data_IF_202933689345
#
_entry.id   IF_202933689345
#
_cell.length_a   1.000
_cell.length_b   1.000
_cell.length_c   1.000
_cell.angle_alpha   90.00
_cell.angle_beta   90.00
_cell.angle_gamma   90.00
#
_symmetry.space_group_name_H-M   'P 1'
#
loop_
_entity.id
_entity.type
_entity.pdbx_description
1 polymer ?
#
# COMPACT_ATOMS: atom_id res chain seq x y z
N UNK A 1 1.11 -28.76 -2.09
CA UNK A 1 -0.07 -27.95 -2.76
C UNK A 1 0.11 -27.84 -4.08
N UNK A 2 -1.26 -28.03 -4.57
CA UNK A 2 -1.07 -27.88 -6.42
C UNK A 2 -0.52 -26.30 -6.99
N UNK A 3 0.08 -26.32 -8.30
CA UNK A 3 0.45 -25.27 -8.26
C UNK A 3 0.06 -25.10 -9.63
N UNK A 4 -0.42 -24.15 -10.18
CA UNK A 4 -1.10 -24.19 -11.97
C UNK A 4 -1.22 -22.04 -11.81
N UNK A 5 -1.26 -22.13 -12.91
CA UNK A 5 -1.65 -20.82 -13.53
C UNK A 5 -3.05 -20.28 -12.96
N UNK A 6 -4.13 -20.60 -12.20
CA UNK A 6 -5.18 -20.60 -12.51
C UNK A 6 -5.33 -20.18 -10.49
N UNK A 7 -4.52 -20.69 -9.47
CA UNK A 7 -4.26 -21.11 -8.40
C UNK A 7 -5.04 -20.11 -7.46
N UNK A 8 -4.69 -18.52 -7.95
CA UNK A 8 -5.54 -17.68 -7.60
C UNK A 8 -6.18 -17.17 -7.96
N UNK A 9 -7.16 -18.24 -8.59
CA UNK A 9 -9.02 -17.64 -8.82
C UNK A 9 -9.86 -18.17 -7.44
N UNK A 10 -10.31 -17.32 -7.23
CA UNK A 10 -10.92 -17.29 -5.92
C UNK A 10 -12.76 -17.01 -6.28
N UNK A 11 -13.40 -18.28 -5.15
CA UNK A 11 -15.02 -17.42 -5.08
C UNK A 11 -15.25 -16.50 -4.58
N UNK A 12 -15.37 -15.23 -5.10
CA UNK A 12 -15.70 -13.80 -4.76
C UNK A 12 -16.58 -13.89 -3.80
N UNK A 13 -17.62 -13.95 -3.83
CA UNK A 13 -19.04 -14.31 -3.57
C UNK A 13 -18.96 -14.89 -1.86
N UNK A 14 -18.04 -16.05 -1.95
CA UNK A 14 -18.14 -16.86 -0.76
C UNK A 14 -16.83 -16.68 -0.07
N UNK A 15 -15.94 -15.75 -0.59
CA UNK A 15 -14.81 -14.89 -0.39
C UNK A 15 -15.53 -13.33 0.56
N UNK A 16 -16.23 -12.91 -0.30
CA UNK A 16 -16.36 -11.54 0.32
C UNK A 16 -17.53 -12.32 1.40
N UNK A 17 -18.71 -12.87 1.71
CA UNK A 17 -19.33 -13.26 2.83
C UNK A 17 -18.51 -13.67 3.85
N UNK A 18 -17.13 -14.92 3.74
CA UNK A 18 -16.74 -14.81 4.76
C UNK A 18 -15.34 -13.39 5.30
N UNK A 19 -15.03 -12.79 4.72
CA UNK A 19 -15.23 -11.12 5.08
C UNK A 19 -15.91 -10.30 5.49
N UNK A 20 -16.92 -10.76 5.49
CA UNK A 20 -18.24 -9.18 5.85
C UNK A 20 -18.80 -9.90 7.42
N UNK A 21 -18.17 -11.78 7.68
CA UNK A 21 -18.79 -11.88 8.54
C UNK A 21 -17.00 -11.83 9.91
N UNK A 22 -16.27 -12.11 8.88
CA UNK A 22 -15.02 -11.04 10.17
C UNK A 22 -15.15 -9.78 10.39
N UNK A 23 -15.64 -8.92 9.72
CA UNK A 23 -15.91 -7.41 10.07
C UNK A 23 -16.88 -7.68 11.34
N UNK A 24 -17.96 -8.50 10.86
CA UNK A 24 -19.30 -7.87 11.76
C UNK A 24 -18.80 -8.66 13.58
N UNK A 25 -18.04 -9.81 13.03
CA UNK A 25 -17.21 -10.15 14.65
C UNK A 25 -16.69 -9.90 15.19
N UNK A 26 -15.52 -9.16 14.30
CA UNK A 26 -14.58 -8.06 15.41
C UNK A 26 -15.00 -6.73 15.53
N UNK A 27 -16.34 -5.97 15.15
CA UNK A 27 -16.80 -5.12 15.32
C UNK A 27 -18.05 -5.24 16.62
N UNK A 28 -18.33 -6.62 16.97
CA UNK A 28 -19.08 -7.21 18.16
C UNK A 28 -18.09 -7.40 19.47
N UNK A 29 -16.88 -7.67 19.32
CA UNK A 29 -16.35 -8.47 20.15
C UNK A 29 -15.43 -6.95 20.57
N UNK A 30 -15.35 -6.37 20.02
CA UNK A 30 -14.61 -5.13 20.13
C UNK A 30 -15.56 -3.77 20.67
N UNK A 31 -16.82 -4.49 20.48
CA UNK A 31 -18.06 -3.36 21.07
C UNK A 31 -18.37 -2.41 20.73
N UNK A 32 -17.59 -2.20 19.64
CA UNK A 32 -18.17 -0.48 18.65
C UNK A 32 -19.09 -0.48 18.05
N UNK A 33 -19.17 0.67 17.35
CA UNK A 33 -20.93 1.29 16.54
C UNK A 33 -20.41 1.36 15.54
N UNK A 34 -18.98 1.31 14.64
CA UNK A 34 -18.64 1.52 13.12
C UNK A 34 -17.84 1.16 12.95
N UNK A 35 -17.31 1.56 11.88
CA UNK A 35 -16.03 1.80 11.47
C UNK A 35 -15.31 2.94 10.61
N UNK A 36 -14.20 3.32 10.72
CA UNK A 36 -13.41 4.16 10.10
C UNK A 36 -12.88 3.96 9.10
N UNK A 37 -12.42 4.22 7.95
CA UNK A 37 -11.65 4.09 6.73
C UNK A 37 -10.99 5.37 6.24
N UNK A 38 -9.97 5.25 6.01
CA UNK A 38 -9.36 6.07 4.94
C UNK A 38 -9.22 5.70 3.49
N UNK A 39 -9.75 6.71 2.90
CA UNK A 39 -9.91 6.68 0.83
C UNK A 39 -9.38 7.28 0.30
N UNK A 40 -7.88 6.80 0.15
CA UNK A 40 -6.31 6.65 -0.98
C UNK A 40 -7.36 7.13 -2.36
N UNK A 41 -8.06 7.01 -3.24
CA UNK A 41 -8.76 6.56 -4.25
C UNK A 41 -7.58 5.84 -4.57
N UNK A 42 -7.19 4.92 -4.43
CA UNK A 42 -6.69 3.49 -4.42
C UNK A 42 -7.89 2.54 -4.54
N UNK A 43 -7.15 1.05 -5.23
CA UNK A 43 -8.34 -0.04 -4.89
C UNK A 43 -8.50 -0.84 -3.92
N UNK A 44 -7.19 -0.69 -2.81
CA UNK A 44 -7.46 -1.62 -1.51
C UNK A 44 -8.65 -1.02 -0.67
N UNK A 45 -8.36 0.91 -0.78
CA UNK A 45 -9.33 1.19 0.29
C UNK A 45 -10.73 1.25 -0.15
N UNK A 46 -10.71 1.43 -1.50
CA UNK A 46 -12.17 1.63 -2.26
C UNK A 46 -12.65 -0.15 -2.21
N UNK A 47 -11.86 -1.13 -2.24
CA UNK A 47 -12.48 -2.78 -1.63
C UNK A 47 -13.26 -2.50 -0.33
N UNK A 48 -12.20 -2.45 0.47
CA UNK A 48 -12.43 -2.64 2.09
C UNK A 48 -13.77 -1.47 2.37
N UNK A 49 -13.89 -0.51 1.62
CA UNK A 49 -14.93 0.48 2.02
C UNK A 49 -16.03 0.03 1.16
N UNK A 50 -16.01 -0.80 0.24
CA UNK A 50 -17.46 -1.72 0.16
C UNK A 50 -17.42 -2.87 1.24
N UNK A 51 -16.78 -3.27 0.74
CA UNK A 51 -16.61 -4.61 2.19
C UNK A 51 -17.13 -4.15 3.26
N UNK A 52 -17.15 -3.08 3.98
CA UNK A 52 -17.71 -3.08 5.18
C UNK A 52 -18.94 -2.08 4.91
N UNK A 53 -19.59 -1.58 4.28
CA UNK A 53 -20.86 -1.72 3.93
C UNK A 53 -21.87 -2.69 3.39
N UNK A 54 -20.83 -3.63 2.96
CA UNK A 54 -21.93 -4.56 2.56
C UNK A 54 -22.03 -5.69 4.00
N UNK A 55 -20.78 -5.98 5.01
CA UNK A 55 -21.02 -5.99 6.48
C UNK A 55 -22.01 -5.15 7.06
N UNK A 56 -21.90 -4.01 7.02
CA UNK A 56 -22.12 -3.40 8.07
C UNK A 56 -23.18 -2.37 8.35
N UNK A 57 -23.55 -1.86 6.93
CA UNK A 57 -24.78 -0.84 6.07
C UNK A 57 -23.47 0.49 5.98
N UNK A 58 -24.08 0.99 5.30
CA UNK A 58 -23.22 2.65 4.68
C UNK A 58 -23.33 3.30 6.15
N UNK A 59 -24.67 3.30 6.81
CA UNK A 59 -24.41 4.44 8.01
C UNK A 59 -23.62 4.24 9.10
N UNK A 60 -22.99 2.65 9.15
CA UNK A 60 -21.74 2.49 9.73
C UNK A 60 -20.20 2.71 9.66
N UNK A 61 -20.12 3.01 8.06
CA UNK A 61 -18.91 3.54 7.47
C UNK A 61 -18.87 5.16 7.73
N UNK A 62 -17.81 5.32 7.82
CA UNK A 62 -17.45 7.11 8.06
C UNK A 62 -15.90 7.03 6.83
N UNK A 63 -15.86 7.49 6.28
CA UNK A 63 -14.59 7.83 5.43
C UNK A 63 -13.45 9.07 5.70
N UNK A 64 -12.42 9.14 5.17
CA UNK A 64 -11.89 10.02 5.72
C UNK A 64 -10.90 10.11 4.00
N UNK A 65 -10.85 11.32 3.43
CA UNK A 65 -9.97 11.46 2.37
C UNK A 65 -9.06 12.54 2.79
N UNK A 66 -7.48 12.21 3.18
CA UNK A 66 -6.60 13.12 3.84
C UNK A 66 -5.70 13.32 3.32
N UNK A 67 -5.51 14.54 1.91
CA UNK A 67 -5.02 14.91 1.24
C UNK A 67 -4.17 16.16 1.89
N UNK A 68 -2.73 16.07 1.07
CA UNK A 68 -1.39 16.76 1.41
C UNK A 68 -0.73 17.74 0.44
N UNK A 69 -0.02 18.31 0.47
CA UNK A 69 0.36 19.32 -0.45
C UNK A 69 0.41 18.58 -2.09
N UNK A 70 1.52 17.34 -1.63
CA UNK A 70 1.78 16.42 -2.96
C UNK A 70 0.87 15.50 -3.25
N UNK A 71 0.06 15.32 -2.68
CA UNK A 71 -1.33 13.99 -2.81
C UNK A 71 -1.87 14.99 -4.29
N UNK A 72 -1.75 13.56 -5.40
CA UNK A 72 -2.65 13.76 -6.66
C UNK A 72 -3.66 14.19 -6.47
N UNK A 73 -4.24 15.23 -6.91
CA UNK A 73 -5.75 16.04 -6.78
C UNK A 73 -6.63 14.65 -7.42
N UNK A 74 -6.15 13.64 -8.49
CA UNK A 74 -7.29 12.45 -9.13
C UNK A 74 -7.73 12.08 -8.11
N UNK A 75 -7.08 11.38 -6.94
CA UNK A 75 -7.12 10.56 -5.62
C UNK A 75 -8.01 11.13 -4.49
N UNK A 76 -8.37 12.29 -4.76
CA UNK A 76 -9.49 13.09 -3.72
C UNK A 76 -10.34 13.01 -4.49
N UNK A 77 -10.27 13.02 -5.89
CA UNK A 77 -11.36 12.75 -6.67
C UNK A 77 -12.34 11.33 -6.72
N UNK A 78 -11.51 10.58 -7.18
CA UNK A 78 -11.62 9.32 -7.31
C UNK A 78 -12.56 8.59 -5.99
N UNK A 79 -11.51 8.80 -4.66
CA UNK A 79 -11.90 8.65 -3.42
C UNK A 79 -13.47 8.94 -3.26
N UNK A 80 -13.80 10.30 -3.43
CA UNK A 80 -15.22 11.14 -3.47
C UNK A 80 -16.65 10.26 -4.28
N UNK A 81 -15.87 10.24 -5.52
CA UNK A 81 -17.04 9.60 -5.96
C UNK A 81 -17.22 8.29 -5.82
N UNK A 82 -16.23 7.46 -5.34
CA UNK A 82 -16.56 5.90 -4.74
C UNK A 82 -17.34 6.07 -3.80
N UNK A 83 -17.13 6.89 -2.88
CA UNK A 83 -17.87 7.30 -1.14
C UNK A 83 -19.38 7.80 -1.41
N UNK A 84 -19.49 8.75 -2.67
CA UNK A 84 -20.90 8.79 -3.00
C UNK A 84 -21.57 7.76 -3.84
N UNK A 85 -21.17 6.71 -4.88
CA UNK A 85 -21.50 5.51 -4.92
C UNK A 85 -22.03 4.45 -4.03
N UNK A 86 -21.46 4.29 -3.05
CA UNK A 86 -21.32 3.26 -1.52
C UNK A 86 -22.35 4.28 -0.72
N UNK A 87 -22.72 5.56 -0.74
CA UNK A 87 -23.75 6.89 0.47
C UNK A 87 -23.03 6.40 1.65
N UNK A 88 -21.87 6.58 1.81
CA UNK A 88 -21.25 6.58 2.83
C UNK A 88 -20.79 7.78 3.17
N UNK A 89 -20.82 8.16 4.43
CA UNK A 89 -20.79 9.76 4.89
C UNK A 89 -19.26 9.89 5.15
N UNK A 90 -18.61 10.67 4.19
CA UNK A 90 -17.53 11.33 4.25
C UNK A 90 -16.64 12.68 5.19
N UNK A 91 -15.38 12.94 5.12
CA UNK A 91 -14.94 14.40 5.75
C UNK A 91 -13.43 14.31 4.97
N UNK A 92 -12.98 15.34 4.44
CA UNK A 92 -11.83 15.57 3.85
C UNK A 92 -11.13 16.61 4.50
N UNK A 93 -10.50 15.91 5.14
CA UNK A 93 -9.15 16.63 6.16
C UNK A 93 -8.06 16.92 5.74
N UNK A 94 -7.41 18.26 4.77
CA UNK A 94 -5.84 18.93 4.41
C UNK A 94 -4.75 17.99 6.19
N UNK A 95 -4.19 17.21 5.62
CA UNK A 95 -3.12 17.30 6.85
C UNK A 95 -1.83 17.43 6.88
N UNK A 96 -2.04 18.22 5.90
CA UNK A 96 -0.42 19.77 5.31
C UNK A 96 -0.01 20.42 6.51
N UNK A 97 -0.76 21.15 7.33
CA UNK A 97 -0.74 21.62 7.88
C UNK A 97 0.21 20.85 9.39
N UNK A 98 -0.13 19.91 9.87
CA UNK A 98 0.38 18.99 10.49
C UNK A 98 1.50 18.55 10.21
N UNK A 99 2.10 18.32 8.95
CA UNK A 99 3.12 17.90 8.41
C UNK A 99 4.02 18.84 8.48
N UNK A 100 3.68 20.06 7.93
CA UNK A 100 4.39 21.37 8.05
C UNK A 100 4.80 21.66 9.24
N UNK A 101 4.09 21.32 10.13
CA UNK A 101 4.81 21.70 11.81
C UNK A 101 5.58 20.64 12.27
N UNK A 102 5.43 19.26 11.76
CA UNK A 102 6.57 18.33 12.09
C UNK A 102 7.46 18.52 11.28
N UNK A 103 7.98 19.60 10.20
CA UNK A 103 8.85 19.27 9.09
C UNK A 103 8.91 18.81 8.52
N UNK A 104 8.41 17.89 7.81
CA UNK A 104 8.31 16.43 6.82
C UNK A 104 8.87 16.86 5.81
N UNK A 105 8.38 17.93 4.80
CA UNK A 105 8.87 18.47 3.92
C UNK A 105 10.17 18.86 4.38
N UNK A 106 10.31 19.94 4.64
CA UNK A 106 12.10 20.16 5.21
C UNK A 106 13.15 19.44 5.45
N UNK A 107 12.47 18.47 6.03
CA UNK A 107 13.04 16.82 6.50
C UNK A 107 14.00 16.71 5.17
N UNK A 108 12.92 16.10 4.51
CA UNK A 108 13.05 15.08 3.43
C UNK A 108 13.78 16.25 2.25
N UNK A 109 13.44 17.27 1.95
CA UNK A 109 13.79 18.32 1.02
C UNK A 109 15.75 18.45 1.31
N UNK A 110 16.05 18.83 2.70
CA UNK A 110 17.32 18.67 3.00
C UNK A 110 18.10 17.24 2.89
N UNK A 111 17.50 16.43 2.87
CA UNK A 111 18.49 15.24 2.46
C UNK A 111 18.32 15.18 0.91
N UNK A 112 17.05 15.65 0.06
CA UNK A 112 17.29 15.61 -1.09
C UNK A 112 18.42 16.07 -2.04
N UNK A 113 18.56 17.71 -1.72
CA UNK A 113 19.61 18.87 -1.57
C UNK A 113 21.19 18.14 -0.87
N UNK A 114 20.87 17.75 -0.04
CA UNK A 114 22.64 16.91 -0.17
C UNK A 114 22.90 15.74 -0.87
N UNK A 115 22.17 15.10 -2.16
CA UNK A 115 22.32 14.95 -3.31
C UNK A 115 22.26 15.19 -4.32
N UNK A 116 21.29 16.00 -4.44
CA UNK A 116 21.46 17.06 -5.68
C UNK A 116 20.97 18.58 -5.08
N UNK A 117 21.74 19.76 -4.69
CA UNK A 117 22.01 21.01 -4.23
C UNK A 117 20.60 21.96 -4.80
N UNK A 118 20.74 21.78 -6.22
CA UNK A 118 19.48 22.26 -6.92
C UNK A 118 18.37 22.13 -6.87
N UNK A 119 17.69 21.39 -6.02
CA UNK A 119 16.83 20.78 -5.82
C UNK A 119 16.04 21.99 -4.32
N UNK A 120 14.95 22.61 -5.21
CA UNK A 120 13.91 23.69 -4.92
C UNK A 120 12.31 23.39 -4.75
N UNK A 121 11.39 24.47 -4.72
CA UNK A 121 10.36 23.89 -4.45
C UNK A 121 9.67 23.49 -5.75
N UNK A 122 10.07 24.40 -6.79
CA UNK A 122 9.57 23.70 -8.40
C UNK A 122 9.79 22.26 -8.82
N UNK A 123 10.69 21.82 -8.14
CA UNK A 123 11.44 20.59 -8.12
C UNK A 123 10.20 18.97 -7.65
N UNK A 124 9.95 18.19 -7.86
CA UNK A 124 9.59 16.71 -8.23
C UNK A 124 10.38 15.98 -7.15
N UNK A 125 10.35 14.89 -6.92
CA UNK A 125 11.41 13.43 -6.32
C UNK A 125 10.42 12.44 -6.40
N UNK A 126 10.70 11.25 -6.84
CA UNK A 126 10.55 9.49 -6.00
C UNK A 126 12.28 9.14 -5.91
N UNK A 127 11.54 7.89 -5.02
CA UNK A 127 12.54 7.00 -5.51
C UNK A 127 12.52 5.57 -6.27
N UNK A 128 13.14 5.06 -6.64
CA UNK A 128 12.96 3.66 -7.91
C UNK A 128 14.13 2.61 -6.97
N UNK A 129 13.89 1.41 -7.38
CA UNK A 129 14.25 0.46 -7.07
C UNK A 129 14.81 -0.08 -8.95
N UNK A 130 16.20 -0.76 -9.38
CA UNK A 130 16.39 -1.23 -10.45
C UNK A 130 14.87 -1.92 -11.15
N UNK A 131 14.73 -1.79 -12.05
CA UNK A 131 13.45 -2.26 -13.03
C UNK A 131 13.97 -3.70 -13.33
N UNK A 132 12.71 -4.99 -13.54
CA UNK A 132 12.91 -5.89 -14.85
C UNK A 132 14.01 -7.43 -13.82
N UNK A 133 13.15 -7.23 -12.57
CA UNK A 133 14.25 -8.06 -11.47
C UNK A 133 14.30 -9.07 -11.99
N UNK A 134 13.41 -9.99 -12.62
CA UNK A 134 13.65 -11.14 -13.56
C UNK A 134 14.58 -10.71 -14.80
N UNK A 135 14.36 -10.00 -15.39
CA UNK A 135 15.68 -9.82 -16.59
C UNK A 135 16.98 -9.54 -16.08
N UNK A 136 17.19 -8.79 -15.02
CA UNK A 136 18.32 -8.32 -14.81
C UNK A 136 19.14 -8.59 -13.35
N UNK A 137 20.12 -9.35 -13.30
CA UNK A 137 20.73 -9.22 -11.85
C UNK A 137 20.89 -8.11 -11.57
N UNK A 138 21.04 -7.02 -10.09
CA UNK A 138 21.42 -5.78 -10.00
C UNK A 138 21.11 -5.79 -8.15
N UNK A 139 21.78 -5.03 -7.96
CA UNK A 139 21.85 -4.76 -6.19
C UNK A 139 20.59 -3.95 -5.73
N UNK A 140 20.15 -4.42 -5.17
CA UNK A 140 19.25 -3.21 -4.60
C UNK A 140 19.60 -1.77 -3.31
N UNK A 141 19.72 -1.06 -4.44
CA UNK A 141 20.06 0.01 -4.45
C UNK A 141 18.97 1.21 -5.05
N UNK A 142 17.96 1.79 -3.96
CA UNK A 142 17.57 2.62 -4.67
C UNK A 142 18.11 4.26 -5.07
N UNK A 143 17.55 4.53 -5.75
CA UNK A 143 17.89 5.50 -6.81
C UNK A 143 17.26 6.62 -6.59
N UNK A 144 17.46 7.91 -6.00
CA UNK A 144 16.59 9.45 -6.39
C UNK A 144 16.50 9.71 -7.92
N UNK A 145 15.08 9.92 -8.26
CA UNK A 145 14.98 10.86 -9.20
C UNK A 145 14.31 12.04 -8.99
N UNK A 146 14.96 13.34 -9.70
CA UNK A 146 14.45 15.07 -9.55
C UNK A 146 13.99 15.22 -10.97
N UNK A 147 12.88 15.58 -11.07
CA UNK A 147 12.10 16.45 -12.32
C UNK A 147 12.44 18.09 -11.37
N UNK A 148 13.11 18.68 -12.06
CA UNK A 148 13.56 20.17 -11.74
C UNK A 148 12.04 21.06 -12.62
N UNK A 149 11.40 21.13 -12.89
CA UNK A 149 9.89 21.72 -13.09
C UNK A 149 10.14 22.14 -14.72
N UNK A 150 11.27 21.68 -15.44
CA UNK A 150 11.37 22.10 -16.88
C UNK A 150 11.37 20.89 -17.77
N UNK A 151 10.94 19.91 -16.72
CA UNK A 151 11.01 18.33 -17.57
C UNK A 151 12.78 17.56 -18.17
N UNK A 152 13.60 18.57 -17.06
CA UNK A 152 14.77 18.01 -16.82
C UNK A 152 15.01 16.74 -15.55
N UNK A 153 15.57 16.01 -16.43
CA UNK A 153 14.98 14.65 -14.98
C UNK A 153 17.08 14.07 -14.86
N UNK A 154 17.14 14.31 -13.40
CA UNK A 154 18.22 13.79 -13.24
C UNK A 154 18.50 12.56 -12.19
N UNK A 155 19.22 11.83 -12.14
CA UNK A 155 19.05 10.53 -11.20
C UNK A 155 20.67 10.14 -10.63
N UNK A 156 20.18 9.57 -9.20
CA UNK A 156 21.44 9.57 -8.59
C UNK A 156 21.26 8.41 -7.59
N UNK A 157 21.92 7.48 -7.13
CA UNK A 157 21.29 6.09 -6.42
C UNK A 157 22.02 7.20 -4.89
N UNK A 158 21.22 6.44 -3.79
CA UNK A 158 21.30 6.92 -2.24
C UNK A 158 22.07 6.34 -1.81
N UNK A 159 23.08 6.89 -0.78
CA UNK A 159 23.36 6.13 0.19
C UNK A 159 22.48 5.83 1.19
N UNK A 160 22.80 5.10 2.41
CA UNK A 160 21.93 4.67 3.39
C UNK A 160 21.48 5.76 4.53
N UNK A 161 22.18 7.19 4.76
CA UNK A 161 21.78 8.03 5.19
C UNK A 161 20.67 8.75 4.65
N UNK A 162 20.46 9.55 3.40
CA UNK A 162 20.18 9.72 2.47
C UNK A 162 18.74 9.27 2.21
N UNK A 163 18.58 7.95 1.95
CA UNK A 163 17.60 7.36 1.56
C UNK A 163 16.71 6.86 3.23
N UNK A 164 17.31 6.68 4.63
CA UNK A 164 16.83 6.70 5.55
C UNK A 164 16.37 7.54 5.80
N UNK A 165 16.82 8.94 6.03
CA UNK A 165 16.48 10.51 6.49
C UNK A 165 15.17 10.61 5.40
N UNK A 166 15.12 10.35 3.59
CA UNK A 166 14.13 10.53 2.99
C UNK A 166 12.73 9.79 3.26
N UNK A 167 12.96 8.41 3.89
CA UNK A 167 12.30 7.24 4.11
C UNK A 167 11.76 7.94 5.29
N UNK A 168 12.26 8.02 6.34
CA UNK A 168 11.73 8.84 7.52
C UNK A 168 10.61 9.92 7.98
N UNK A 169 11.22 10.77 6.48
CA UNK A 169 10.60 12.07 6.74
C UNK A 169 8.97 11.66 5.54
N UNK A 170 8.87 10.74 4.42
CA UNK A 170 8.01 9.99 3.73
C UNK A 170 7.08 9.46 4.91
N UNK A 171 7.50 8.71 5.75
CA UNK A 171 6.78 7.64 6.42
C UNK A 171 5.62 9.03 7.51
N UNK A 172 6.48 9.86 7.95
CA UNK A 172 5.74 10.34 8.70
C UNK A 172 4.19 11.14 8.27
N UNK A 173 4.17 11.10 6.97
CA UNK A 173 2.78 11.27 5.90
C UNK A 173 1.77 10.44 6.15
N UNK A 174 1.94 8.92 6.39
CA UNK A 174 1.10 8.04 7.01
C UNK A 174 0.88 7.63 8.03
N UNK A 175 1.63 7.92 8.92
CA UNK A 175 1.76 8.30 10.56
C UNK A 175 0.52 9.68 10.64
N UNK A 176 0.54 10.38 10.33
CA UNK A 176 0.01 11.93 10.29
C UNK A 176 -1.84 11.14 9.65
N UNK A 177 -1.63 10.42 8.95
CA UNK A 177 -3.52 9.62 8.67
C UNK A 177 -3.95 9.12 9.22
N UNK A 178 -2.68 7.90 10.07
CA UNK A 178 -3.32 7.04 11.19
C UNK A 178 -3.69 7.75 12.77
N UNK A 179 -2.95 8.93 12.69
CA UNK A 179 -3.50 10.08 13.67
C UNK A 179 -5.23 10.31 13.65
N UNK A 180 -5.13 10.81 12.47
CA UNK A 180 -6.35 11.33 11.87
C UNK A 180 -7.81 10.39 11.65
N UNK A 181 -7.24 8.85 11.62
CA UNK A 181 -8.71 8.05 11.36
C UNK A 181 -8.90 8.13 12.74
N UNK A 182 -8.04 7.24 14.17
CA UNK A 182 -7.90 7.51 15.22
C UNK A 182 -8.95 8.36 15.89
N UNK A 183 -8.49 9.63 15.85
CA UNK A 183 -9.11 10.83 16.59
C UNK A 183 -10.88 10.74 15.94
N UNK A 184 -11.11 10.52 14.52
CA UNK A 184 -12.60 10.12 14.06
C UNK A 184 -13.17 8.96 14.87
N UNK A 185 -12.26 7.82 14.92
CA UNK A 185 -12.68 6.67 15.13
C UNK A 185 -13.33 6.43 17.01
N UNK A 186 -12.14 7.07 17.77
CA UNK A 186 -12.48 7.45 18.86
C UNK A 186 -13.66 8.62 19.35
N UNK A 187 -14.01 9.77 18.82
CA UNK A 187 -15.14 10.84 18.90
C UNK A 187 -16.08 9.71 18.39
N UNK A 188 -16.08 9.03 17.34
CA UNK A 188 -17.31 8.30 17.12
C UNK A 188 -17.64 6.76 17.89
N UNK A 189 -16.63 6.45 18.58
CA UNK A 189 -16.83 4.93 19.57
C UNK A 189 -16.88 4.43 18.31
N UNK A 190 -15.92 4.32 17.30
CA UNK A 190 -16.19 2.74 16.09
C UNK A 190 -14.21 2.28 16.21
N UNK A 191 -14.48 1.58 15.64
CA UNK A 191 -12.61 1.11 14.70
C UNK A 191 -12.20 1.87 13.51
N UNK A 192 -10.99 1.63 13.36
CA UNK A 192 -10.11 1.87 12.32
C UNK A 192 -9.92 0.69 11.68
N UNK A 193 -10.52 0.84 10.68
CA UNK A 193 -10.12 -0.37 9.26
C UNK A 193 -8.70 -0.40 7.96
N UNK A 194 -8.32 -0.98 8.40
CA UNK A 194 -6.74 -0.91 7.25
C UNK A 194 -7.20 -1.81 5.81
N UNK A 195 -5.95 -1.45 4.90
CA UNK A 195 -6.52 -1.94 3.83
C UNK A 195 -4.95 -2.31 3.54
N UNK A 196 -4.31 -3.26 4.20
CA UNK A 196 -3.24 -3.89 4.00
C UNK A 196 -3.59 -5.18 3.11
N UNK A 197 -3.42 -5.35 1.95
CA UNK A 197 -2.88 -6.49 1.36
C UNK A 197 -2.21 -7.68 1.18
N UNK A 198 -2.17 -8.89 1.86
CA UNK A 198 -1.10 -10.19 1.58
C UNK A 198 0.56 -9.90 1.16
N UNK A 199 -0.01 -8.92 -0.26
CA UNK A 199 0.72 -8.94 -1.03
C UNK A 199 2.24 -7.90 -0.28
N UNK A 200 1.42 -6.87 0.39
CA UNK A 200 2.24 -5.97 0.88
C UNK A 200 2.95 -6.29 2.38
N UNK A 201 2.38 -7.00 2.44
CA UNK A 201 2.25 -7.69 4.50
C UNK A 201 3.95 -8.65 4.30
N UNK A 202 3.00 -9.52 3.14
CA UNK A 202 4.81 -10.48 3.06
C UNK A 202 6.05 -9.78 2.47
N UNK A 203 6.14 -8.47 1.70
CA UNK A 203 7.00 -7.23 1.08
C UNK A 203 7.24 -6.61 2.04
N UNK A 204 6.31 -6.45 2.81
CA UNK A 204 6.43 -5.23 4.32
C UNK A 204 6.70 -3.88 3.06
N UNK A 205 5.57 -3.68 2.70
CA UNK A 205 5.16 -2.83 2.13
C UNK A 205 4.49 -1.90 2.61
N UNK A 206 4.26 -1.77 4.10
CA UNK A 206 3.52 -0.52 4.52
C UNK A 206 4.21 0.21 5.98
N UNK A 207 3.70 1.47 6.39
CA UNK A 207 4.19 1.89 7.48
C UNK A 207 3.64 1.62 8.56
N UNK A 208 4.51 0.60 9.60
CA UNK A 208 3.83 0.75 10.64
C UNK A 208 3.48 1.84 11.84
N UNK A 209 2.14 1.41 12.37
CA UNK A 209 1.71 2.87 13.12
C UNK A 209 1.51 3.84 12.75
N UNK A 210 1.66 4.04 10.53
CA UNK A 210 1.19 4.71 9.41
C UNK A 210 -0.43 3.75 9.32
N UNK A 211 -0.76 3.77 7.53
CA UNK A 211 -1.26 2.89 7.21
C UNK A 211 -1.44 1.11 7.85
N UNK A 212 -0.43 0.32 8.20
CA UNK A 212 -0.56 -0.38 9.21
C UNK A 212 -0.78 -0.27 10.84
N UNK A 213 -0.93 0.86 11.34
CA UNK A 213 -1.98 0.75 12.56
C UNK A 213 -3.29 1.32 12.74
N UNK A 214 -3.74 0.04 13.14
CA UNK A 214 -5.24 0.23 12.89
C UNK A 214 -5.65 -0.93 13.57
N UNK A 215 -7.10 -1.27 13.87
CA UNK A 215 -7.67 -2.44 14.73
C UNK A 215 -8.18 -3.62 14.08
N UNK A 216 -8.41 -3.50 12.56
CA UNK A 216 -8.28 -4.55 11.72
C UNK A 216 -7.78 -4.75 10.37
N UNK A 217 -7.81 -5.75 9.90
CA UNK A 217 -7.35 -5.84 8.45
C UNK A 217 -7.64 -6.34 7.74
N UNK A 218 -8.56 -6.64 6.72
CA UNK A 218 -9.52 -7.46 6.16
C UNK A 218 -8.92 -8.15 4.77
N UNK A 219 -8.23 -6.96 4.66
CA UNK A 219 -7.19 -7.44 2.65
C UNK A 219 -6.08 -8.24 3.24
N UNK A 220 -5.49 -8.93 4.21
CA UNK A 220 -4.10 -9.28 4.56
C UNK A 220 -3.70 -10.81 3.97
N UNK A 221 -5.11 -10.96 4.21
CA UNK A 221 -5.08 -12.91 3.59
C UNK A 221 -4.58 -12.94 2.23
N UNK A 222 -5.56 -11.56 1.44
CA UNK A 222 -5.73 -11.50 0.05
C UNK A 222 -4.55 -11.10 -0.92
N UNK A 223 -3.88 -11.80 -1.50
CA UNK A 223 -2.97 -11.21 -2.67
C UNK A 223 -3.56 -9.90 -3.58
N UNK A 224 -2.85 -9.33 -3.97
CA UNK A 224 -3.05 -8.33 -4.65
C UNK A 224 -4.32 -8.81 -6.24
N UNK A 225 -3.92 -9.70 -6.50
CA UNK A 225 -5.03 -10.02 -7.67
C UNK A 225 -6.08 -10.72 -7.41
N UNK A 226 -6.21 -11.20 -6.00
CA UNK A 226 -7.23 -11.34 -5.17
C UNK A 226 -8.56 -9.93 -4.96
N UNK A 227 -7.32 -8.99 -4.84
CA UNK A 227 -8.24 -7.09 -4.57
C UNK A 227 -8.38 -7.43 -5.62
N UNK A 228 -8.35 -7.39 -6.74
CA UNK A 228 -8.61 -6.83 -8.00
C UNK A 228 -9.86 -7.76 -8.37
N UNK A 229 -9.61 -9.50 -8.82
CA UNK A 229 -11.34 -9.97 -8.34
C UNK A 229 -12.70 -9.81 -7.31
N UNK A 230 -12.05 -9.12 -6.19
CA UNK A 230 -13.10 -8.86 -5.03
C UNK A 230 -13.62 -7.29 -5.60
N UNK A 231 -12.86 -6.13 -6.04
CA UNK A 231 -13.30 -5.22 -6.37
C UNK A 231 -13.62 -4.98 -8.08
N UNK A 232 -13.59 -5.98 -8.67
CA UNK A 232 -14.74 -5.96 -9.71
C UNK A 232 -16.27 -6.64 -9.31
N UNK A 233 -15.60 -7.75 -8.28
CA UNK A 233 -17.26 -8.82 -8.24
C UNK A 233 -17.72 -7.61 -7.21
N UNK A 234 -17.51 -6.26 -6.23
CA UNK A 234 -18.22 -5.54 -5.25
C UNK A 234 -18.76 -4.27 -5.93
N UNK A 235 -18.27 -4.14 -7.39
CA UNK A 235 -18.46 -2.89 -8.37
C UNK A 235 -17.40 -1.62 -7.49
N UNK A 236 -16.20 -1.69 -7.46
CA UNK A 236 -15.65 -0.47 -6.85
C UNK A 236 -15.72 0.28 -8.53
N UNK A 237 -15.39 1.11 -8.64
CA UNK A 237 -15.75 2.17 -9.95
C UNK A 237 -14.41 2.03 -10.83
N UNK A 238 -14.27 2.10 -12.04
CA UNK A 238 -13.44 1.48 -12.96
C UNK A 238 -12.25 2.74 -12.68
N UNK A 239 -11.91 3.59 -13.18
CA UNK A 239 -11.27 4.46 -12.60
C UNK A 239 -10.37 4.04 -11.24
N UNK A 240 -10.78 3.56 -10.18
CA UNK A 240 -10.25 2.83 -9.62
C UNK A 240 -9.70 1.70 -9.77
N UNK A 241 -9.79 0.78 -10.42
CA UNK A 241 -9.84 -0.61 -11.14
C UNK A 241 -8.90 -0.25 -12.22
N UNK A 242 -8.75 0.76 -13.49
CA UNK A 242 -7.43 1.04 -14.38
C UNK A 242 -6.64 1.41 -13.41
N UNK A 243 -6.59 2.10 -12.99
CA UNK A 243 -5.38 3.16 -12.61
C UNK A 243 -3.90 2.47 -11.85
N UNK A 244 -2.99 2.52 -12.70
CA UNK A 244 -2.00 2.03 -12.23
C UNK A 244 -1.85 2.21 -10.22
N UNK A 245 -1.24 0.94 -9.74
CA UNK A 245 -1.11 1.08 -8.59
C UNK A 245 0.45 1.70 -8.40
N UNK A 246 -0.29 3.18 -7.01
CA UNK A 246 0.61 3.70 -6.39
C UNK A 246 0.17 4.01 -4.95
N UNK A 247 1.30 4.12 -4.31
CA UNK A 247 1.43 4.64 -2.70
C UNK A 247 0.69 6.51 -2.28
N UNK A 248 1.11 7.01 -3.76
CA UNK A 248 0.76 8.80 -3.66
C UNK A 248 1.18 9.32 -2.65
N UNK A 249 2.23 8.80 -2.58
CA UNK A 249 3.17 8.90 -1.52
C UNK A 249 4.75 10.56 -2.11
N UNK A 250 4.57 10.38 -3.29
CA UNK A 250 5.77 11.15 -4.17
C UNK A 250 5.19 12.17 -4.70
N UNK A 251 5.82 13.23 -4.94
CA UNK A 251 5.50 13.87 -5.61
C UNK A 251 5.94 14.38 -7.32
N UNK A 252 6.66 13.13 -7.45
CA UNK A 252 7.01 12.57 -9.08
C UNK A 252 6.41 11.56 -9.07
N UNK A 253 5.39 11.17 -10.15
CA UNK A 253 4.11 9.57 -10.22
C UNK A 253 5.49 9.12 -10.53
N UNK A 254 5.25 7.68 -9.50
CA UNK A 254 5.72 6.30 -9.96
C UNK A 254 4.53 5.16 -9.41
N UNK A 255 4.86 4.28 -9.78
CA UNK A 255 3.90 3.20 -9.23
C UNK A 255 4.72 2.19 -8.36
N UNK A 256 3.84 1.39 -7.77
CA UNK A 256 4.34 0.58 -6.68
C UNK A 256 5.59 -0.10 -7.32
N UNK A 257 5.25 -1.20 -8.83
CA UNK A 257 5.98 -1.56 -9.33
C UNK A 257 7.34 -0.95 -9.86
N UNK A 258 7.91 0.39 -9.81
CA UNK A 258 9.06 1.13 -9.90
C UNK A 258 9.40 1.57 -8.59
N UNK A 259 8.53 1.76 -7.49
CA UNK A 259 9.07 2.08 -6.34
C UNK A 259 9.66 1.04 -5.50
N UNK A 260 9.01 -0.54 -5.59
CA UNK A 260 9.46 -1.44 -4.70
C UNK A 260 9.16 -2.97 -5.00
N UNK A 261 8.04 -3.17 -6.04
CA UNK A 261 7.93 -4.39 -6.20
C UNK A 261 8.47 -5.41 -7.74
N UNK A 262 8.87 -4.51 -8.68
CA UNK A 262 9.94 -4.34 -9.44
C UNK A 262 9.50 -5.95 -10.21
N UNK A 263 8.73 -6.23 -10.19
CA UNK A 263 7.50 -7.74 -10.59
C UNK A 263 5.99 -6.63 -10.99
N UNK A 264 5.45 -7.30 -12.19
CA UNK A 264 4.22 -7.09 -12.06
C UNK A 264 3.08 -8.06 -11.43
N UNK A 265 2.09 -7.25 -10.35
CA UNK A 265 1.01 -8.15 -9.50
C UNK A 265 0.52 -9.82 -9.87
N UNK A 266 0.54 -9.92 -11.46
CA UNK A 266 -0.15 -11.36 -11.70
C UNK A 266 0.99 -11.89 -11.60
N UNK A 267 2.56 -11.50 -11.56
CA UNK A 267 3.79 -12.74 -11.83
C UNK A 267 4.27 -13.11 -10.15
N UNK A 268 3.94 -11.52 -9.92
CA UNK A 268 4.38 -11.50 -8.62
C UNK A 268 3.79 -12.70 -6.79
N UNK A 269 2.59 -12.16 -7.39
CA UNK A 269 1.54 -13.08 -6.67
C UNK A 269 1.99 -14.78 -6.43
N UNK A 270 1.76 -15.29 -8.01
CA UNK A 270 1.88 -16.57 -8.32
C UNK A 270 3.04 -17.21 -7.67
N UNK A 271 4.62 -16.10 -7.64
CA UNK A 271 5.93 -16.55 -6.96
C UNK A 271 5.97 -16.00 -5.18
N UNK A 272 5.09 -15.22 -4.85
CA UNK A 272 4.77 -15.17 -3.32
C UNK A 272 4.07 -16.15 -2.64
N UNK A 273 2.87 -16.94 -3.52
CA UNK A 273 2.32 -18.40 -3.64
C UNK A 273 3.24 -19.47 -3.53
N UNK A 274 4.16 -19.34 -4.12
CA UNK A 274 5.09 -20.48 -4.68
C UNK A 274 6.06 -20.81 -3.57
N UNK A 275 6.61 -19.43 -2.75
CA UNK A 275 7.44 -18.76 -1.36
C UNK A 275 6.74 -19.64 -0.50
N UNK A 276 5.54 -19.29 0.20
CA UNK A 276 4.82 -19.20 1.01
C UNK A 276 4.23 -21.59 1.02
N UNK A 277 4.21 -21.50 0.06
CA UNK A 277 3.83 -22.73 -0.18
C UNK A 277 5.34 -24.23 -0.01
N UNK A 278 6.10 -23.26 -0.42
CA UNK A 278 7.48 -24.39 -0.66
C UNK A 278 7.48 -25.12 -1.81
N UNK A 279 6.78 -24.08 -2.91
CA UNK A 279 6.34 -24.87 -4.45
C UNK A 279 7.82 -25.31 -4.79
N UNK A 280 8.25 -26.86 -5.66
CA UNK A 280 9.68 -26.54 -5.66
C UNK A 280 9.85 -25.82 -6.97
N UNK A 281 11.15 -25.33 -7.15
CA UNK A 281 11.59 -24.14 -8.66
C UNK A 281 11.28 -24.99 -9.58
N UNK A 282 11.07 -26.58 -10.25
CA UNK A 282 11.44 -26.80 -11.17
C UNK A 282 9.64 -26.62 -11.89
N UNK A 283 8.94 -27.16 -10.85
CA UNK A 283 7.69 -26.38 -10.96
C UNK A 283 7.20 -25.58 -11.45
N UNK A 284 7.89 -24.35 -10.57
CA UNK A 284 7.62 -22.87 -10.85
C UNK A 284 8.05 -22.61 -12.34
N UNK A 285 9.36 -23.33 -12.28
CA UNK A 285 9.75 -22.98 -14.08
C UNK A 285 8.59 -23.21 -14.93
N UNK A 286 8.60 -24.79 -15.06
CA UNK A 286 7.54 -25.29 -16.03
C UNK A 286 6.01 -24.35 -16.23
N UNK A 287 5.11 -24.15 -14.59
CA UNK A 287 4.26 -23.56 -14.84
C UNK A 287 3.90 -22.27 -15.13
N UNK A 288 5.05 -20.84 -14.80
CA UNK A 288 5.49 -19.43 -15.08
C UNK A 288 6.07 -19.60 -16.31
N UNK A 289 6.29 -20.37 -17.05
CA UNK A 289 7.45 -20.29 -18.36
C UNK A 289 8.73 -19.24 -17.82
N UNK A 290 9.10 -19.58 -16.24
CA UNK A 290 10.22 -18.59 -16.36
C UNK A 290 11.69 -19.67 -16.10
N UNK A 291 12.91 -19.16 -16.35
CA UNK A 291 14.16 -19.98 -15.86
C UNK A 291 14.45 -20.12 -14.91
N UNK A 292 15.11 -20.84 -13.86
CA UNK A 292 15.39 -21.37 -12.77
C UNK A 292 15.94 -19.78 -12.32
N UNK A 293 17.10 -19.37 -12.98
CA UNK A 293 17.37 -18.13 -12.37
C UNK A 293 16.62 -17.08 -12.29
N UNK A 294 15.69 -17.04 -13.29
CA UNK A 294 15.14 -15.80 -12.76
C UNK A 294 13.93 -16.08 -11.60
N UNK A 295 13.40 -17.61 -11.58
CA UNK A 295 12.71 -18.03 -10.04
C UNK A 295 13.55 -17.76 -9.27
N UNK A 296 14.81 -18.26 -9.35
CA UNK A 296 16.26 -17.63 -7.80
C UNK A 296 15.68 -16.55 -7.45
N UNK A 297 16.33 -15.71 -8.29
CA UNK A 297 16.45 -13.97 -8.50
C UNK A 297 15.08 -13.63 -7.69
N UNK A 298 13.70 -13.67 -8.01
CA UNK A 298 12.60 -13.28 -7.47
C UNK A 298 12.99 -13.94 -5.89
N UNK A 299 12.92 -14.94 -5.65
CA UNK A 299 13.38 -15.52 -4.41
C UNK A 299 13.90 -15.02 -2.83
N UNK A 300 14.85 -14.73 -4.15
CA UNK A 300 16.10 -13.95 -3.42
C UNK A 300 15.71 -12.60 -2.53
N UNK A 301 15.21 -11.68 -3.71
CA UNK A 301 13.88 -11.05 -3.66
C UNK A 301 13.39 -10.51 -2.42
N UNK A 302 11.93 -11.66 -2.36
CA UNK A 302 11.06 -11.90 -1.09
C UNK A 302 11.97 -12.26 0.08
N UNK A 303 12.66 -12.96 0.14
CA UNK A 303 13.37 -13.45 0.71
C UNK A 303 14.41 -12.11 1.73
N UNK A 304 14.30 -11.21 1.17
CA UNK A 304 15.64 -9.97 1.37
C UNK A 304 14.46 -9.59 2.17
N UNK A 305 13.70 -9.00 1.35
CA UNK A 305 12.26 -7.97 1.88
C UNK A 305 11.56 -8.77 3.08
N UNK A 306 10.93 -9.72 3.68
CA UNK A 306 10.46 -10.31 4.17
C UNK A 306 11.03 -10.38 5.31
N UNK A 307 13.29 -10.92 5.45
CA UNK A 307 13.52 -10.85 6.22
C UNK A 307 13.40 -9.82 6.84
N UNK A 308 13.99 -8.52 6.17
CA UNK A 308 14.29 -7.02 6.23
C UNK A 308 13.38 -6.31 6.84
N UNK A 309 11.89 -6.32 6.97
CA UNK A 309 10.85 -5.89 7.12
C UNK A 309 9.81 -6.62 8.74
N UNK A 310 10.79 -7.59 8.90
CA UNK A 310 10.17 -8.73 9.66
C UNK A 310 9.70 -7.68 11.19
N UNK A 311 10.25 -6.91 11.83
CA UNK A 311 9.68 -5.64 12.52
C UNK A 311 8.76 -5.46 12.61
N UNK A 312 8.16 -5.12 11.22
CA UNK A 312 6.86 -4.80 11.11
C UNK A 312 5.32 -5.37 11.33
N UNK A 313 5.71 -6.48 11.22
CA UNK A 313 4.64 -8.02 11.28
C UNK A 313 4.30 -8.13 13.23
N UNK A 314 5.16 -7.75 14.13
CA UNK A 314 5.56 -7.76 15.06
C UNK A 314 4.93 -7.03 16.29
N UNK A 315 4.05 -7.39 17.18
CA UNK A 315 4.22 -6.35 18.97
C UNK A 315 5.48 -6.25 18.81
N UNK A 316 5.31 -5.29 19.71
CA UNK A 316 6.57 -4.89 20.16
C UNK A 316 7.04 -6.18 20.96
N UNK A 317 8.17 -6.33 21.10
CA UNK A 317 8.37 -7.60 21.78
C UNK A 317 8.40 -7.09 23.45
N UNK A 318 7.77 -7.76 24.22
CA UNK A 318 8.08 -7.87 25.52
C UNK A 318 8.76 -9.13 26.49
N UNK A 319 8.98 -8.86 27.77
CA UNK A 319 9.86 -9.86 28.66
C UNK A 319 8.50 -10.46 29.04
N UNK A 320 8.76 -11.56 29.26
CA UNK A 320 7.75 -12.29 30.10
C UNK A 320 8.00 -12.27 31.19
#
# INVERSE_FOLDING_TARGET
>A
MEFHKDVLKLDSKSEVERICEFIRQELRDMKRGGVVIGLSGGIDSALCAALCVDALGKDKVFGLILPEKESNPVSAEYAAKHAEKLGIETETVDIAPTLEAFGAYRKRDDMIRGVFPEYDSESKSKITLPADLLSKDSLNVFTLKIDDGKGNVKSARLNKKSLNGIVAATNSKQRTRMMYLYYYAEMKNYIVCGTTNKTEVIEGFFVKYGDGGVDIEPLSHLYKTHVYQLSEHLGVIREIIERPPSSDTWSFQVSDEEFYFRIPYEILDLLLFAWEYNIPTEQVCEVMNLTAEQVKRAMRDINAKYNATRNLRQLPLTVE
#
